data_IF_554415632647
#
_entry.id   IF_554415632647
#
_cell.length_a   1.000
_cell.length_b   1.000
_cell.length_c   1.000
_cell.angle_alpha   90.00
_cell.angle_beta   90.00
_cell.angle_gamma   90.00
#
_symmetry.space_group_name_H-M   'P 1'
#
loop_
_entity.id
_entity.type
_entity.pdbx_description
1 polymer ?
#
# COMPACT_ATOMS: atom_id res chain seq x y z
N UNK A 1 52.43 -52.14 -39.02
CA UNK A 1 51.59 -50.58 -38.52
C UNK A 1 50.32 -49.91 -39.34
N UNK A 2 49.25 -50.35 -38.86
CA UNK A 2 48.27 -49.50 -39.02
C UNK A 2 46.85 -49.92 -38.37
N UNK A 3 45.90 -48.97 -37.56
CA UNK A 3 45.23 -48.44 -36.90
C UNK A 3 43.89 -49.45 -36.55
N UNK A 4 43.26 -49.90 -35.18
CA UNK A 4 42.23 -51.13 -34.66
C UNK A 4 40.85 -50.16 -35.20
N UNK A 5 39.87 -50.54 -35.84
CA UNK A 5 38.80 -50.08 -36.05
C UNK A 5 38.01 -50.00 -34.69
N UNK A 6 37.56 -48.40 -34.35
CA UNK A 6 37.03 -47.94 -33.30
C UNK A 6 35.23 -48.60 -33.96
N UNK A 7 35.11 -49.05 -32.96
CA UNK A 7 33.60 -49.08 -33.09
C UNK A 7 33.24 -48.12 -32.24
N UNK A 8 32.00 -47.24 -32.77
CA UNK A 8 31.25 -46.23 -32.66
C UNK A 8 29.66 -46.90 -32.42
N UNK A 9 29.81 -47.37 -30.94
CA UNK A 9 28.33 -47.39 -30.73
C UNK A 9 27.09 -46.21 -30.62
N UNK A 10 26.19 -46.23 -31.28
CA UNK A 10 25.35 -45.33 -30.90
C UNK A 10 24.59 -45.32 -29.47
N UNK A 11 25.63 -44.56 -28.75
CA UNK A 11 24.77 -44.03 -27.95
C UNK A 11 24.05 -43.08 -27.54
N UNK A 12 22.78 -42.89 -27.85
CA UNK A 12 21.72 -42.35 -28.73
C UNK A 12 19.99 -41.67 -27.75
N UNK A 13 20.25 -42.04 -26.19
CA UNK A 13 19.65 -41.10 -25.67
C UNK A 13 17.87 -41.80 -26.36
N UNK A 14 17.02 -42.74 -26.10
CA UNK A 14 15.69 -42.90 -26.19
C UNK A 14 15.12 -42.43 -24.71
N UNK A 15 15.59 -41.99 -24.04
CA UNK A 15 14.90 -41.93 -22.73
C UNK A 15 14.04 -40.31 -22.27
N UNK A 16 14.67 -39.51 -22.89
CA UNK A 16 14.04 -38.11 -22.74
C UNK A 16 13.16 -37.51 -23.76
N UNK A 17 12.49 -38.32 -25.11
CA UNK A 17 11.43 -38.04 -25.99
C UNK A 17 10.54 -37.99 -25.25
N UNK A 18 9.53 -39.26 -24.68
CA UNK A 18 8.73 -39.61 -24.17
C UNK A 18 7.79 -38.18 -23.18
N UNK A 19 8.61 -37.66 -22.49
CA UNK A 19 7.85 -36.50 -21.42
C UNK A 19 7.52 -35.33 -22.08
N UNK A 20 8.36 -35.29 -23.27
CA UNK A 20 7.86 -33.91 -24.22
C UNK A 20 6.85 -34.06 -25.72
N UNK A 21 6.62 -35.50 -25.96
CA UNK A 21 5.55 -36.16 -26.99
C UNK A 21 4.09 -35.64 -25.70
N UNK A 22 3.97 -36.18 -24.67
CA UNK A 22 2.95 -35.76 -23.57
C UNK A 22 2.97 -34.68 -23.44
N UNK A 23 3.69 -33.62 -23.22
CA UNK A 23 3.08 -32.14 -22.92
C UNK A 23 3.38 -31.46 -23.87
N UNK A 24 3.68 -31.98 -25.58
CA UNK A 24 2.61 -31.54 -26.60
C UNK A 24 1.66 -31.31 -27.22
N UNK A 25 1.11 -33.29 -26.55
CA UNK A 25 -0.58 -33.80 -27.03
C UNK A 25 -1.68 -32.94 -26.02
N UNK A 26 -1.01 -32.73 -25.05
CA UNK A 26 -2.00 -32.13 -24.09
C UNK A 26 -1.69 -30.81 -24.24
N UNK A 27 -1.00 -29.98 -24.09
CA UNK A 27 -0.85 -28.67 -25.25
C UNK A 27 -1.70 -28.50 -26.41
N UNK A 28 -1.52 -29.58 -27.38
CA UNK A 28 -2.45 -29.29 -28.47
C UNK A 28 -3.73 -29.74 -27.93
N UNK A 29 -4.09 -31.16 -27.46
CA UNK A 29 -5.69 -31.16 -26.73
C UNK A 29 -6.15 -30.06 -25.90
N UNK A 30 -5.47 -29.14 -25.25
CA UNK A 30 -6.30 -27.59 -24.76
C UNK A 30 -6.22 -26.98 -25.67
N UNK A 31 -5.14 -26.86 -26.56
CA UNK A 31 -5.59 -25.50 -27.22
C UNK A 31 -6.97 -25.67 -28.49
N UNK A 32 -7.45 -27.31 -28.62
CA UNK A 32 -8.32 -27.20 -29.64
C UNK A 32 -9.85 -27.38 -28.52
N UNK A 33 -9.79 -27.70 -27.47
CA UNK A 33 -10.96 -27.45 -26.43
C UNK A 33 -10.58 -25.83 -26.18
N UNK A 34 -9.96 -24.91 -25.78
CA UNK A 34 -9.94 -23.97 -25.98
C UNK A 34 -10.93 -23.26 -27.14
N UNK A 35 -10.39 -23.66 -28.25
CA UNK A 35 -11.01 -22.72 -29.61
C UNK A 35 -12.49 -23.33 -29.63
N UNK A 36 -12.83 -24.73 -29.68
CA UNK A 36 -14.11 -25.33 -29.10
C UNK A 36 -15.11 -24.02 -28.41
N UNK A 37 -14.34 -24.10 -27.43
CA UNK A 37 -15.21 -23.19 -26.56
C UNK A 37 -15.17 -21.87 -26.84
N UNK A 38 -14.46 -21.16 -27.26
CA UNK A 38 -14.37 -19.55 -28.19
C UNK A 38 -15.06 -19.28 -29.18
N UNK A 39 -15.42 -20.72 -29.91
CA UNK A 39 -16.07 -20.38 -31.16
C UNK A 39 -17.54 -20.91 -31.16
N UNK A 40 -17.79 -21.99 -29.72
CA UNK A 40 -19.11 -21.97 -29.27
C UNK A 40 -19.84 -20.58 -28.18
N UNK A 41 -18.85 -20.48 -28.06
CA UNK A 41 -18.98 -18.89 -26.97
C UNK A 41 -19.63 -17.79 -27.76
N UNK A 42 -18.61 -17.94 -28.53
CA UNK A 42 -19.05 -16.72 -30.01
C UNK A 42 -20.47 -16.30 -30.79
N UNK A 43 -20.58 -17.81 -31.12
CA UNK A 43 -21.86 -18.17 -31.38
C UNK A 43 -22.56 -17.75 -30.51
N UNK A 44 -22.57 -18.56 -29.25
CA UNK A 44 -23.60 -18.27 -28.12
C UNK A 44 -24.51 -16.49 -28.10
N UNK A 45 -22.92 -16.01 -27.94
CA UNK A 45 -23.23 -14.16 -28.29
C UNK A 45 -23.87 -13.88 -29.26
N UNK A 46 -23.32 -14.42 -30.42
CA UNK A 46 -24.51 -13.59 -31.58
C UNK A 46 -25.92 -14.30 -31.47
N UNK A 47 -26.01 -15.19 -31.10
CA UNK A 47 -27.65 -15.56 -30.75
C UNK A 47 -27.89 -14.89 -29.79
N UNK A 48 -27.31 -14.32 -28.73
CA UNK A 48 -28.02 -13.31 -27.69
C UNK A 48 -28.27 -11.79 -28.25
N UNK A 49 -26.99 -11.29 -29.38
CA UNK A 49 -27.10 -10.08 -29.92
C UNK A 49 -28.34 -10.12 -30.78
N UNK A 50 -28.17 -10.74 -31.45
CA UNK A 50 -29.62 -11.24 -32.38
C UNK A 50 -31.01 -11.40 -31.89
N UNK A 51 -30.89 -11.63 -30.98
CA UNK A 51 -32.47 -12.00 -29.73
C UNK A 51 -32.40 -10.49 -28.86
N UNK A 52 -31.81 -9.78 -28.40
CA UNK A 52 -31.77 -8.62 -28.28
C UNK A 52 -32.16 -7.39 -29.27
N UNK A 53 -31.16 -7.65 -30.22
CA UNK A 53 -31.60 -6.54 -31.14
C UNK A 53 -32.83 -6.63 -31.81
N UNK A 54 -33.44 -8.28 -32.37
CA UNK A 54 -34.98 -8.12 -32.24
C UNK A 54 -35.66 -8.01 -31.20
N UNK A 55 -35.72 -7.66 -30.09
CA UNK A 55 -36.50 -6.90 -29.51
C UNK A 55 -36.88 -5.57 -29.23
N UNK A 56 -37.57 -5.20 -29.75
CA UNK A 56 -38.29 -3.41 -29.28
C UNK A 56 -38.06 -2.79 -28.28
N UNK A 57 -37.96 -3.87 -27.09
CA UNK A 57 -37.97 -2.93 -25.53
C UNK A 57 -36.25 -3.21 -25.31
N UNK A 58 -35.48 -3.97 -26.30
CA UNK A 58 -34.27 -4.37 -25.39
C UNK A 58 -33.63 -3.78 -26.62
N UNK A 59 -33.75 -3.21 -27.81
CA UNK A 59 -32.47 -2.95 -28.51
C UNK A 59 -31.97 -1.47 -27.85
N UNK A 60 -32.91 -0.77 -27.85
CA UNK A 60 -32.21 0.41 -27.72
C UNK A 60 -31.50 0.44 -25.84
N UNK A 61 -31.58 -0.43 -25.59
CA UNK A 61 -30.28 -0.60 -24.08
C UNK A 61 -29.47 -0.98 -24.29
N UNK A 62 -29.15 -1.63 -25.13
CA UNK A 62 -27.55 -1.84 -25.62
C UNK A 62 -26.53 -1.21 -26.62
N UNK A 63 -25.67 -1.17 -26.32
CA UNK A 63 -24.71 -0.63 -27.95
C UNK A 63 -24.10 -1.81 -28.75
N UNK A 64 -23.94 -1.19 -29.90
CA UNK A 64 -23.11 -2.18 -30.95
C UNK A 64 -22.55 -3.16 -30.67
N UNK A 65 -21.69 -2.82 -29.21
CA UNK A 65 -20.53 -4.05 -28.74
C UNK A 65 -21.43 -4.96 -27.73
N UNK A 66 -22.76 -4.76 -27.67
CA UNK A 66 -23.49 -5.61 -26.54
C UNK A 66 -23.08 -5.09 -24.88
N UNK A 67 -22.73 -3.73 -24.94
CA UNK A 67 -23.01 -3.91 -23.44
C UNK A 67 -24.21 -2.57 -23.26
N UNK A 68 -24.64 -3.11 -22.04
CA UNK A 68 -25.55 -2.03 -21.54
C UNK A 68 -25.54 -0.63 -21.94
N UNK A 69 -26.37 0.28 -22.34
CA UNK A 69 -26.28 1.49 -22.51
C UNK A 69 -26.61 1.90 -20.97
N UNK A 70 -25.68 2.47 -20.25
CA UNK A 70 -26.02 2.73 -19.40
C UNK A 70 -27.04 3.37 -19.24
N UNK A 71 -28.33 3.44 -18.40
CA UNK A 71 -29.24 3.61 -18.27
C UNK A 71 -29.68 5.25 -18.42
N UNK A 72 -30.14 5.52 -19.74
CA UNK A 72 -31.38 7.08 -20.31
C UNK A 72 -32.28 6.63 -19.28
N UNK A 73 -31.91 6.69 -18.14
CA UNK A 73 -32.43 7.12 -16.45
C UNK A 73 -32.17 8.67 -16.84
N UNK A 74 -33.02 9.66 -18.19
CA UNK A 74 -33.24 11.14 -17.54
C UNK A 74 -31.55 11.95 -17.14
N UNK A 75 -31.64 12.65 -18.19
CA UNK A 75 -30.91 13.81 -18.23
C UNK A 75 -29.39 13.88 -16.80
N UNK A 76 -29.05 12.96 -16.37
CA UNK A 76 -28.11 12.84 -15.46
C UNK A 76 -26.55 12.76 -15.50
N UNK A 77 -26.41 12.58 -16.96
CA UNK A 77 -24.69 12.16 -17.20
C UNK A 77 -23.83 12.88 -16.31
N UNK A 78 -23.93 14.54 -16.25
CA UNK A 78 -23.46 15.13 -15.43
C UNK A 78 -23.81 15.50 -14.20
N UNK A 79 -24.94 14.91 -13.36
CA UNK A 79 -25.07 15.29 -11.84
C UNK A 79 -24.62 14.33 -10.74
N UNK A 80 -24.53 13.06 -11.79
CA UNK A 80 -23.07 11.33 -11.18
C UNK A 80 -21.96 11.93 -11.14
N UNK A 81 -21.60 12.36 -12.03
CA UNK A 81 -19.95 13.41 -12.16
C UNK A 81 -19.78 14.31 -11.27
N UNK A 82 -20.47 15.61 -11.24
CA UNK A 82 -20.63 16.17 -10.14
C UNK A 82 -20.87 16.19 -9.13
N UNK A 83 -21.40 15.29 -8.74
CA UNK A 83 -21.46 14.85 -7.17
C UNK A 83 -20.22 14.11 -7.15
N UNK A 84 -19.80 13.32 -7.58
CA UNK A 84 -18.56 13.13 -7.44
C UNK A 84 -17.04 13.54 -7.34
N UNK A 85 -17.40 14.82 -8.35
CA UNK A 85 -15.73 15.86 -8.16
C UNK A 85 -16.37 16.67 -6.66
N UNK A 86 -17.69 16.75 -6.54
CA UNK A 86 -17.80 17.32 -5.14
C UNK A 86 -16.97 16.48 -3.60
N UNK A 87 -17.40 15.51 -3.75
CA UNK A 87 -16.91 14.35 -2.79
C UNK A 87 -15.60 14.28 -3.16
N UNK A 88 -15.19 14.61 -4.64
CA UNK A 88 -13.69 14.47 -4.42
C UNK A 88 -13.35 15.42 -3.51
N UNK A 89 -13.28 16.76 -3.62
CA UNK A 89 -13.25 18.29 -3.11
C UNK A 89 -12.95 18.33 -1.98
N UNK A 90 -14.34 17.61 -0.90
CA UNK A 90 -14.64 17.58 -0.08
C UNK A 90 -13.71 16.81 0.90
N UNK A 91 -13.41 15.43 0.08
CA UNK A 91 -11.90 14.72 0.81
C UNK A 91 -10.77 15.62 0.61
N UNK A 92 -10.33 16.17 -0.33
CA UNK A 92 -9.13 16.82 -0.29
C UNK A 92 -9.16 17.90 0.37
N UNK A 93 -10.41 18.70 0.63
CA UNK A 93 -10.36 19.70 1.79
C UNK A 93 -10.24 18.73 3.33
N UNK A 94 -11.25 17.85 3.41
CA UNK A 94 -10.73 17.29 5.13
C UNK A 94 -9.15 16.87 5.27
N UNK A 95 -8.34 16.04 4.13
CA UNK A 95 -7.43 16.17 4.63
C UNK A 95 -6.70 17.12 4.13
N UNK A 96 -6.81 18.27 3.78
CA UNK A 96 -5.54 19.28 4.15
C UNK A 96 -6.40 19.65 5.51
N UNK A 97 -7.25 20.04 6.18
CA UNK A 97 -7.88 20.45 7.02
C UNK A 97 -6.92 19.47 8.70
N UNK A 98 -6.72 18.25 8.13
CA UNK A 98 -6.19 17.23 9.27
C UNK A 98 -4.75 17.24 9.00
N UNK A 99 -4.25 17.75 7.79
CA UNK A 99 -2.29 18.20 7.60
C UNK A 99 -2.26 19.06 8.58
N UNK A 100 -3.19 20.12 8.47
CA UNK A 100 -3.07 21.56 9.40
C UNK A 100 -2.91 20.74 10.56
N UNK A 101 -4.07 20.03 10.96
CA UNK A 101 -4.35 19.82 12.66
C UNK A 101 -3.33 18.96 13.11
N UNK A 102 -2.68 17.72 12.26
CA UNK A 102 -1.54 17.39 12.64
C UNK A 102 -0.15 17.92 13.14
N UNK A 103 -0.35 19.00 11.85
CA UNK A 103 0.96 20.10 12.40
C UNK A 103 0.92 21.11 13.50
N UNK A 104 -0.15 21.37 13.81
CA UNK A 104 -0.58 22.10 15.33
C UNK A 104 -0.47 20.79 16.39
N UNK A 105 -0.31 20.13 16.45
CA UNK A 105 -0.38 19.26 17.36
C UNK A 105 0.84 19.24 17.68
N UNK A 106 2.08 18.92 16.12
CA UNK A 106 3.09 18.48 16.74
C UNK A 106 3.50 19.62 17.12
N UNK A 107 3.54 20.77 16.82
CA UNK A 107 4.23 21.89 17.06
C UNK A 107 3.50 22.27 18.61
N UNK A 108 2.56 22.03 19.00
CA UNK A 108 1.87 21.95 20.44
C UNK A 108 3.12 21.24 21.71
N UNK A 109 3.27 19.74 21.17
CA UNK A 109 3.94 18.76 21.42
C UNK A 109 5.13 19.24 21.49
N UNK A 110 5.83 19.63 20.72
CA UNK A 110 7.26 20.15 20.62
C UNK A 110 7.44 21.34 21.43
N UNK A 111 6.64 22.38 21.91
CA UNK A 111 6.80 23.65 22.91
C UNK A 111 6.27 22.50 24.01
N UNK A 112 5.42 22.16 24.70
CA UNK A 112 5.35 21.30 25.52
C UNK A 112 7.06 20.65 26.06
N UNK A 113 7.82 19.89 25.28
CA UNK A 113 8.79 19.44 26.02
C UNK A 113 10.07 20.27 25.66
N UNK A 114 10.28 21.42 24.77
CA UNK A 114 11.22 22.71 25.31
C UNK A 114 10.45 23.35 26.43
N UNK A 115 9.20 23.62 26.91
CA UNK A 115 9.02 24.06 28.19
C UNK A 115 9.63 23.20 29.98
N UNK A 116 8.90 21.81 29.37
CA UNK A 116 10.05 20.88 30.36
C UNK A 116 10.95 20.77 30.67
N UNK A 117 11.69 20.69 29.14
CA UNK A 117 13.31 20.69 29.82
C UNK A 117 13.84 21.97 30.38
N UNK A 118 13.77 23.24 29.40
CA UNK A 118 13.56 24.70 30.99
C UNK A 118 13.12 24.80 32.09
N UNK A 119 12.13 23.97 32.52
CA UNK A 119 11.41 23.49 33.71
C UNK A 119 12.82 22.90 34.39
N UNK A 120 13.64 21.34 33.79
CA UNK A 120 14.16 20.50 34.16
C UNK A 120 15.51 21.03 34.45
N UNK A 121 16.06 22.72 33.58
CA UNK A 121 17.03 22.93 33.84
C UNK A 121 17.24 24.32 35.48
N UNK A 122 16.02 25.14 35.42
CA UNK A 122 15.92 25.73 36.27
C UNK A 122 15.90 25.31 37.73
N UNK A 123 15.43 24.10 37.63
CA UNK A 123 15.08 23.13 39.17
C UNK A 123 16.38 22.58 39.04
N UNK A 124 16.97 21.98 38.54
CA UNK A 124 18.83 22.13 38.17
C UNK A 124 19.82 22.97 39.32
N UNK A 125 19.37 24.51 38.72
CA UNK A 125 20.41 25.44 38.94
C UNK A 125 19.26 25.67 40.79
N UNK A 126 17.84 26.31 40.65
CA UNK A 126 17.73 26.03 42.11
C UNK A 126 18.72 24.97 43.54
N UNK A 127 18.41 23.62 42.68
CA UNK A 127 19.24 22.47 43.54
C UNK A 127 20.37 22.84 43.40
N UNK A 128 21.19 23.38 42.82
CA UNK A 128 22.90 23.58 42.82
C UNK A 128 22.83 24.53 44.04
N UNK A 129 22.46 25.53 43.44
CA UNK A 129 22.26 27.06 44.49
C UNK A 129 22.30 26.49 45.79
N UNK A 130 20.95 25.70 45.85
CA UNK A 130 20.68 25.39 47.08
C UNK A 130 21.80 24.35 48.08
N UNK A 131 21.88 23.38 47.25
CA UNK A 131 23.66 22.75 47.92
C UNK A 131 24.57 23.78 48.19
N UNK A 132 25.06 24.27 47.45
CA UNK A 132 25.78 25.99 47.84
C UNK A 132 26.18 26.59 48.80
N UNK A 133 24.68 27.36 49.25
CA UNK A 133 24.56 28.23 50.22
C UNK A 133 23.87 27.24 51.44
N UNK A 134 23.84 26.09 51.33
CA UNK A 134 23.29 25.80 52.50
C UNK A 134 24.91 25.05 52.99
N UNK A 135 25.81 24.28 52.40
CA UNK A 135 27.14 23.59 52.64
C UNK A 135 27.96 25.27 53.32
N UNK A 136 27.66 26.46 52.63
CA UNK A 136 28.58 27.67 52.95
C UNK A 136 28.24 27.89 53.96
N UNK A 137 26.94 27.92 54.42
CA UNK A 137 26.00 28.48 56.15
C UNK A 137 26.64 27.37 57.04
N UNK A 138 26.81 26.08 56.95
CA UNK A 138 26.61 24.92 57.49
C UNK A 138 28.51 25.05 58.19
N UNK A 139 29.18 25.13 57.07
CA UNK A 139 30.63 25.31 56.92
C UNK A 139 30.64 26.77 57.72
N UNK A 140 30.42 27.78 58.04
CA UNK A 140 30.50 28.67 58.31
C UNK A 140 29.75 29.05 59.65
N UNK A 141 28.67 27.87 59.78
CA UNK A 141 28.74 28.08 61.57
C UNK A 141 29.75 26.83 62.58
N UNK A 142 29.79 26.10 61.60
CA UNK A 142 30.76 25.29 62.52
C UNK A 142 32.07 25.65 63.15
N UNK A 143 32.54 26.33 61.83
CA UNK A 143 34.16 27.28 62.51
C UNK A 143 33.28 28.42 63.44
N UNK A 144 32.79 28.72 63.72
CA UNK A 144 32.28 30.14 64.21
C UNK A 144 32.11 29.04 65.89
N UNK A 145 31.46 28.02 66.12
CA UNK A 145 31.35 27.36 67.20
C UNK A 145 32.87 26.42 67.44
N UNK A 146 33.85 26.40 66.71
CA UNK A 146 34.92 25.83 66.55
C UNK A 146 35.90 26.10 67.64
N UNK A 147 35.83 27.44 68.50
CA UNK A 147 36.80 28.22 68.74
C UNK A 147 36.93 27.81 70.22
N UNK A 148 36.27 27.14 70.80
CA UNK A 148 36.53 26.96 72.67
C UNK A 148 36.67 25.60 72.54
N UNK A 149 37.87 25.41 73.62
CA UNK A 149 38.40 23.94 73.64
C UNK A 149 39.55 23.82 73.09
N UNK A 150 41.17 23.58 72.59
CA UNK A 150 41.67 23.87 74.26
C UNK A 150 42.89 23.86 73.75
N UNK A 151 44.02 24.66 74.68
CA UNK A 151 44.85 24.31 74.97
C UNK A 151 45.87 23.52 75.46
#
# INVERSE_FOLDING_TARGET
MERPRSHRTPTGTSSSRAPRRVSVEICTQLSERLEKQQTANRGELEKIRSKVGGCEKCSGLFNKEGRVRAAATSAGGTETDEEKEDLKSQLREMELELAQTKLQLVEAECKIQDLEHHLGLAFNEVQAAKKTWFNRTLSSIKTVTGTKETT
#
